data_IF_004996780404
#
_entry.id   IF_004996780404
#
_cell.length_a   1.000
_cell.length_b   1.000
_cell.length_c   1.000
_cell.angle_alpha   90.00
_cell.angle_beta   90.00
_cell.angle_gamma   90.00
#
_symmetry.space_group_name_H-M   'P 1'
#
loop_
_entity.id
_entity.type
_entity.pdbx_description
1 polymer ?
#
# COMPACT_ATOMS: atom_id res chain seq x y z
N UNK A 1 11.24 10.85 -18.85
CA UNK A 1 12.02 9.63 -20.45
C UNK A 1 13.66 8.79 -19.50
N UNK A 2 13.11 7.91 -19.05
CA UNK A 2 14.33 6.90 -18.66
C UNK A 2 14.17 5.60 -19.17
N UNK A 3 14.76 4.97 -19.66
CA UNK A 3 15.31 3.57 -20.23
C UNK A 3 15.08 2.52 -19.93
N UNK A 4 14.84 1.84 -19.54
CA UNK A 4 15.37 0.33 -18.82
C UNK A 4 16.27 -0.33 -19.90
N UNK A 5 17.87 -0.69 -19.45
CA UNK A 5 18.37 -1.56 -19.75
C UNK A 5 18.12 -2.74 -19.06
N UNK A 6 17.68 -3.98 -19.66
CA UNK A 6 17.94 -5.14 -19.72
C UNK A 6 19.81 -5.48 -19.91
N UNK A 7 20.32 -6.91 -19.38
CA UNK A 7 21.31 -7.00 -18.83
C UNK A 7 21.12 -8.35 -20.12
N UNK A 8 21.86 -8.58 -21.19
CA UNK A 8 21.99 -9.72 -22.24
C UNK A 8 22.08 -10.72 -21.64
N UNK A 9 20.97 -12.14 -21.61
CA UNK A 9 21.76 -13.28 -21.53
C UNK A 9 22.12 -13.67 -23.02
N UNK A 10 23.13 -14.67 -23.46
CA UNK A 10 23.30 -14.97 -24.66
C UNK A 10 23.01 -16.74 -24.78
N UNK A 11 22.58 -16.63 -26.08
CA UNK A 11 21.63 -17.76 -26.34
C UNK A 11 22.64 -19.42 -26.67
N UNK A 12 22.12 -20.36 -27.73
CA UNK A 12 20.84 -20.12 -28.73
C UNK A 12 19.67 -21.41 -28.29
N UNK A 13 19.36 -21.75 -29.01
CA UNK A 13 18.40 -22.75 -29.87
C UNK A 13 16.36 -22.90 -29.97
N UNK A 14 15.96 -22.53 -30.62
CA UNK A 14 14.53 -23.01 -31.12
C UNK A 14 13.40 -23.15 -30.83
N UNK A 15 12.43 -22.33 -31.20
CA UNK A 15 10.94 -22.51 -31.74
C UNK A 15 10.33 -22.39 -30.53
N UNK A 16 9.42 -21.67 -30.17
CA UNK A 16 7.79 -21.51 -29.79
C UNK A 16 7.26 -19.58 -30.09
N UNK A 17 5.76 -19.79 -30.31
CA UNK A 17 4.80 -18.52 -31.25
C UNK A 17 5.05 -17.31 -29.96
N UNK A 18 5.28 -16.18 -30.46
CA UNK A 18 3.93 -15.11 -30.26
C UNK A 18 4.61 -14.67 -28.84
N UNK A 19 5.71 -13.79 -29.02
CA UNK A 19 6.12 -12.63 -28.23
C UNK A 19 4.94 -11.84 -27.19
N UNK A 20 5.27 -12.05 -26.08
CA UNK A 20 4.32 -11.32 -25.19
C UNK A 20 5.19 -9.81 -25.42
N UNK A 21 3.81 -8.74 -26.08
CA UNK A 21 4.28 -7.14 -25.69
C UNK A 21 4.74 -7.12 -24.01
N UNK A 22 5.87 -6.73 -24.02
CA UNK A 22 5.98 -5.66 -23.03
C UNK A 22 5.20 -4.93 -22.24
N UNK A 23 4.39 -4.90 -21.63
CA UNK A 23 3.18 -4.24 -21.19
C UNK A 23 3.58 -3.36 -19.64
N UNK A 24 3.23 -2.29 -19.50
CA UNK A 24 3.28 -1.28 -18.25
C UNK A 24 3.45 -2.13 -17.33
N UNK A 25 4.23 -2.60 -15.94
CA UNK A 25 4.22 -2.82 -14.46
C UNK A 25 3.36 -2.10 -14.04
N UNK A 26 2.37 -1.51 -14.51
CA UNK A 26 1.46 -0.72 -13.61
C UNK A 26 0.02 -0.25 -13.40
N UNK A 27 -0.50 -1.42 -12.20
CA UNK A 27 -2.06 -1.21 -12.77
C UNK A 27 -2.78 0.16 -11.82
N UNK A 28 -4.21 0.13 -12.27
CA UNK A 28 -4.80 1.60 -11.59
C UNK A 28 -6.09 1.01 -11.48
N UNK A 29 -6.33 0.87 -10.03
CA UNK A 29 -7.41 0.19 -9.92
C UNK A 29 -8.16 1.08 -8.67
N UNK A 30 -9.95 0.90 -8.94
CA UNK A 30 -10.54 1.79 -8.53
C UNK A 30 -11.72 1.01 -7.49
N UNK A 31 -11.33 1.48 -6.05
CA UNK A 31 -12.47 1.07 -4.97
C UNK A 31 -13.30 2.19 -4.97
N UNK A 32 -14.95 1.78 -5.39
CA UNK A 32 -15.65 2.65 -4.58
C UNK A 32 -16.12 2.16 -3.10
N UNK A 33 -16.15 3.20 -2.23
CA UNK A 33 -16.82 2.62 -0.71
C UNK A 33 -18.62 2.28 -0.53
N UNK A 34 -18.46 1.81 0.20
CA UNK A 34 -20.07 1.92 0.45
C UNK A 34 -20.59 3.23 1.24
N UNK A 35 -21.80 3.81 1.03
CA UNK A 35 -22.61 4.78 1.42
C UNK A 35 -22.26 4.65 3.18
N UNK A 36 -21.86 5.80 3.44
CA UNK A 36 -21.53 5.52 5.18
C UNK A 36 -23.24 5.55 5.63
N UNK A 37 -23.27 5.30 7.29
CA UNK A 37 -24.90 5.31 7.94
C UNK A 37 -25.16 6.85 7.89
N UNK A 38 -24.57 7.99 7.70
CA UNK A 38 -24.52 9.42 7.93
C UNK A 38 -25.72 9.79 6.45
N UNK A 39 -24.59 9.31 5.21
CA UNK A 39 -24.94 9.33 4.00
C UNK A 39 -26.49 9.01 3.49
N UNK A 40 -26.50 7.62 4.00
CA UNK A 40 -28.09 6.86 3.89
C UNK A 40 -28.73 7.75 4.52
N UNK A 41 -28.59 7.82 6.09
CA UNK A 41 -29.73 8.89 6.43
C UNK A 41 -30.05 10.20 6.44
N UNK A 42 -28.96 10.96 5.95
CA UNK A 42 -29.21 12.05 5.02
C UNK A 42 -29.76 12.18 3.52
N UNK A 43 -30.11 10.82 3.16
CA UNK A 43 -30.35 10.64 1.52
C UNK A 43 -28.91 11.36 0.52
N UNK A 44 -28.10 11.24 0.59
CA UNK A 44 -26.98 11.89 0.06
C UNK A 44 -27.33 11.40 -1.70
N UNK A 45 -27.26 11.89 -2.71
CA UNK A 45 -27.50 11.37 -3.95
C UNK A 45 -26.44 10.43 -4.12
N UNK A 46 -26.82 9.42 -4.97
CA UNK A 46 -25.35 8.51 -5.36
C UNK A 46 -25.25 8.97 -6.79
N UNK A 47 -23.98 9.94 -6.80
CA UNK A 47 -23.39 10.32 -7.93
C UNK A 47 -22.70 9.42 -8.47
N UNK A 48 -22.11 8.96 -7.76
CA UNK A 48 -21.23 7.27 -8.58
C UNK A 48 -21.95 6.04 -8.64
N UNK A 49 -21.41 5.74 -10.04
CA UNK A 49 -22.03 4.63 -10.59
C UNK A 49 -20.79 3.57 -11.13
N UNK A 50 -20.57 2.74 -10.32
CA UNK A 50 -19.16 1.31 -10.93
C UNK A 50 -19.97 0.26 -11.74
N UNK A 51 -19.47 0.33 -12.95
CA UNK A 51 -19.66 -0.78 -13.44
C UNK A 51 -18.23 -1.64 -13.98
N UNK A 52 -18.38 -3.37 -13.03
CA UNK A 52 -16.81 -3.59 -12.78
C UNK A 52 -16.87 -4.72 -14.22
N UNK A 53 -17.99 -4.84 -15.10
CA UNK A 53 -17.49 -5.53 -15.95
C UNK A 53 -17.36 -4.72 -17.30
N UNK A 54 -17.61 -3.21 -17.30
CA UNK A 54 -16.62 -2.50 -18.54
C UNK A 54 -15.72 -1.85 -17.75
N UNK A 55 -15.29 -2.29 -16.40
CA UNK A 55 -14.09 -1.45 -16.08
C UNK A 55 -14.36 0.60 -15.68
N UNK A 56 -15.11 0.74 -15.79
CA UNK A 56 -15.47 1.99 -15.60
C UNK A 56 -16.58 2.31 -14.26
N UNK A 57 -16.26 3.61 -14.26
CA UNK A 57 -17.56 4.65 -13.09
C UNK A 57 -17.72 5.76 -13.82
N UNK A 58 -19.18 6.18 -13.58
CA UNK A 58 -19.95 6.96 -14.53
C UNK A 58 -20.33 8.29 -12.79
N UNK A 59 -19.89 9.37 -13.45
CA UNK A 59 -20.43 10.45 -12.13
C UNK A 59 -21.30 11.28 -13.28
N UNK A 60 -22.14 10.89 -12.22
CA UNK A 60 -23.61 11.59 -12.30
C UNK A 60 -23.56 12.85 -11.35
N UNK A 61 -23.72 14.42 -12.33
CA UNK A 61 -23.34 15.07 -11.62
C UNK A 61 -25.12 16.48 -12.52
N UNK A 62 -25.59 16.63 -11.36
CA UNK A 62 -27.00 17.96 -11.51
C UNK A 62 -26.19 19.25 -11.34
N UNK A 63 -26.12 19.71 -12.52
CA UNK A 63 -25.59 21.58 -12.10
C UNK A 63 -26.78 22.12 -13.12
N UNK A 64 -27.12 22.97 -12.33
CA UNK A 64 -27.94 24.14 -13.14
C UNK A 64 -29.42 23.46 -13.86
N UNK A 65 -29.94 22.34 -13.52
CA UNK A 65 -30.70 21.64 -13.84
C UNK A 65 -30.50 20.59 -15.19
N UNK A 66 -28.92 20.90 -15.46
CA UNK A 66 -28.88 19.47 -16.70
C UNK A 66 -28.24 18.32 -15.57
N UNK A 67 -28.26 17.43 -16.55
CA UNK A 67 -27.12 16.01 -15.62
C UNK A 67 -26.26 16.13 -16.68
N UNK A 68 -24.67 16.54 -16.07
CA UNK A 68 -23.62 16.01 -16.38
C UNK A 68 -22.86 14.82 -16.39
N UNK A 69 -23.01 13.87 -17.25
CA UNK A 69 -22.37 12.57 -17.11
C UNK A 69 -20.95 12.84 -17.62
N UNK A 70 -19.71 12.11 -16.60
CA UNK A 70 -18.42 11.91 -17.06
C UNK A 70 -18.10 10.06 -16.91
N UNK A 71 -17.73 9.32 -17.50
CA UNK A 71 -16.91 8.12 -18.00
C UNK A 71 -15.54 8.42 -17.95
N UNK A 72 -15.09 7.18 -16.62
CA UNK A 72 -13.50 7.09 -16.54
C UNK A 72 -13.42 5.40 -16.81
N UNK A 73 -12.38 5.18 -17.29
CA UNK A 73 -12.16 4.01 -17.12
C UNK A 73 -11.02 3.26 -16.35
N UNK A 74 -10.49 2.22 -15.99
CA UNK A 74 -9.38 1.62 -14.89
C UNK A 74 -9.13 0.44 -15.61
N UNK A 75 -7.74 -0.28 -14.84
CA UNK A 75 -7.53 -1.76 -15.19
C UNK A 75 -8.87 -2.64 -14.53
N UNK A 76 -9.23 -2.58 -13.26
CA UNK A 76 -10.35 -3.08 -12.71
C UNK A 76 -11.31 -1.38 -11.74
N UNK A 77 -12.18 -2.27 -11.53
CA UNK A 77 -13.69 -1.30 -10.43
C UNK A 77 -13.92 -2.02 -9.53
N UNK A 78 -13.70 -1.95 -8.50
CA UNK A 78 -15.05 -2.49 -7.62
C UNK A 78 -15.75 -2.48 -6.96
N UNK A 79 -16.89 -1.88 -7.02
CA UNK A 79 -18.11 -1.70 -6.13
C UNK A 79 -17.96 -1.57 -4.53
N UNK A 80 -19.07 -0.92 -4.03
CA UNK A 80 -19.32 -0.49 -2.89
C UNK A 80 -19.29 -2.01 -2.07
N UNK A 81 -19.82 -2.97 -2.59
CA UNK A 81 -20.05 -3.79 -1.93
C UNK A 81 -19.02 -5.09 -2.12
N UNK A 82 -18.35 -4.84 -2.70
CA UNK A 82 -17.14 -5.56 -3.00
C UNK A 82 -16.25 -6.08 -1.49
N UNK A 83 -16.32 -7.23 -0.58
CA UNK A 83 -15.27 -7.44 0.09
C UNK A 83 -13.91 -7.20 0.00
N UNK A 84 -13.27 -7.30 1.25
CA UNK A 84 -11.79 -7.25 1.14
C UNK A 84 -10.92 -8.49 0.59
N UNK A 85 -11.51 -9.54 0.82
CA UNK A 85 -10.40 -10.69 0.38
C UNK A 85 -10.85 -10.38 -1.63
N UNK A 86 -12.12 -10.67 -2.29
CA UNK A 86 -11.86 -10.37 -3.20
C UNK A 86 -11.11 -9.24 -3.99
N UNK A 87 -10.54 -8.44 -3.10
CA UNK A 87 -10.40 -6.99 -3.50
C UNK A 87 -9.08 -7.51 -3.64
N UNK A 88 -8.10 -8.23 -2.63
CA UNK A 88 -6.92 -8.76 -2.37
C UNK A 88 -6.77 -10.25 -3.31
N UNK A 89 -7.61 -10.98 -3.48
CA UNK A 89 -6.94 -12.33 -4.24
C UNK A 89 -7.14 -11.86 -5.95
N UNK A 90 -7.86 -10.58 -6.12
CA UNK A 90 -8.15 -10.93 -7.71
C UNK A 90 -6.80 -9.15 -8.03
N UNK A 91 -5.99 -8.51 -6.98
CA UNK A 91 -5.23 -7.36 -7.41
C UNK A 91 -3.88 -8.02 -6.46
N UNK A 92 -3.80 -7.99 -5.46
CA UNK A 92 -2.87 -7.85 -4.66
C UNK A 92 -2.29 -9.02 -4.41
N UNK A 93 -2.49 -10.15 -4.28
CA UNK A 93 -2.62 -11.68 -4.18
C UNK A 93 -0.53 -12.15 -5.37
N UNK A 94 -1.06 -11.96 -6.75
CA UNK A 94 -0.46 -11.55 -7.59
C UNK A 94 1.12 -10.95 -7.10
N UNK A 95 1.32 -9.80 -6.73
CA UNK A 95 1.74 -9.36 -6.47
C UNK A 95 2.88 -9.27 -5.17
N UNK A 96 2.01 -10.13 -4.61
CA UNK A 96 2.67 -11.17 -3.37
C UNK A 96 3.45 -12.19 -3.76
N UNK A 97 2.78 -12.96 -4.94
CA UNK A 97 3.95 -13.77 -5.35
C UNK A 97 5.22 -13.53 -6.09
N UNK A 98 5.29 -12.28 -7.21
CA UNK A 98 6.13 -11.24 -7.68
C UNK A 98 6.90 -11.22 -6.84
N UNK A 99 6.89 -10.80 -5.72
CA UNK A 99 7.60 -9.96 -4.21
C UNK A 99 8.60 -11.53 -3.75
N UNK A 100 7.62 -12.78 -3.84
CA UNK A 100 8.25 -14.14 -3.17
C UNK A 100 9.20 -14.25 -4.61
N UNK A 101 9.22 -14.10 -5.65
CA UNK A 101 10.19 -14.45 -6.89
C UNK A 101 11.37 -13.76 -6.46
N UNK A 102 11.29 -12.62 -5.60
CA UNK A 102 12.53 -11.64 -5.73
C UNK A 102 12.34 -10.21 -6.40
N UNK A 103 11.02 -9.83 -6.64
CA UNK A 103 10.39 -8.23 -7.17
C UNK A 103 10.52 -7.67 -6.03
N UNK A 104 10.56 -6.27 -6.20
CA UNK A 104 10.14 -5.20 -5.28
C UNK A 104 8.72 -4.53 -6.26
N UNK A 105 7.64 -4.93 -5.16
CA UNK A 105 6.11 -4.39 -5.39
C UNK A 105 5.96 -3.43 -4.59
N UNK A 106 4.96 -2.32 -5.67
CA UNK A 106 4.92 -0.97 -4.29
C UNK A 106 3.21 -1.52 -4.74
N UNK A 107 2.33 -1.12 -3.52
CA UNK A 107 1.03 -0.90 -3.59
C UNK A 107 1.04 0.42 -2.11
N UNK A 108 0.14 1.59 -3.06
CA UNK A 108 -0.31 2.82 -2.60
C UNK A 108 -2.27 2.84 -2.84
N UNK A 109 -2.62 2.85 -1.39
CA UNK A 109 -4.13 3.52 -1.74
C UNK A 109 -4.15 5.06 -1.41
N UNK A 110 -4.65 5.64 -2.70
CA UNK A 110 -4.96 7.31 -3.03
C UNK A 110 -6.23 7.67 -2.47
N UNK A 111 -6.92 8.58 -2.21
CA UNK A 111 -8.23 9.62 -1.99
C UNK A 111 -8.23 10.24 -0.95
N UNK A 112 -9.99 11.15 -0.95
CA UNK A 112 -10.03 11.81 0.12
C UNK A 112 -9.82 11.03 1.45
N UNK A 113 -9.63 12.07 1.94
CA UNK A 113 -9.82 11.63 3.62
C UNK A 113 -11.70 11.05 3.91
N UNK A 114 -11.66 9.65 4.23
CA UNK A 114 -12.76 9.56 4.78
C UNK A 114 -13.41 8.63 3.22
N UNK A 115 -12.39 8.08 2.49
CA UNK A 115 -12.66 7.12 1.35
C UNK A 115 -12.58 5.78 1.28
N UNK A 116 -11.97 5.48 2.40
CA UNK A 116 -11.51 3.84 2.91
C UNK A 116 -10.13 3.54 2.72
N UNK A 117 -8.64 4.52 2.69
CA UNK A 117 -7.24 4.41 2.24
C UNK A 117 -6.92 3.23 3.18
N UNK A 118 -7.35 3.48 4.14
CA UNK A 118 -6.56 2.73 5.57
C UNK A 118 -7.71 1.58 5.81
N UNK A 119 -9.01 1.49 5.59
CA UNK A 119 -10.01 0.27 5.47
C UNK A 119 -9.19 -0.26 4.73
N UNK A 120 -8.84 -0.02 3.43
CA UNK A 120 -8.08 -1.20 2.44
C UNK A 120 -6.70 -1.50 2.67
N UNK A 121 -6.03 -0.57 3.40
CA UNK A 121 -4.77 -1.06 3.70
C UNK A 121 -4.90 -2.15 5.00
N UNK A 122 -5.15 -1.74 5.66
CA UNK A 122 -5.26 -2.52 7.03
C UNK A 122 -6.63 -3.06 7.40
N UNK A 123 -7.69 -2.30 7.16
CA UNK A 123 -9.19 -3.04 7.40
C UNK A 123 -9.87 -2.33 8.32
N UNK A 124 -10.77 -3.19 9.02
CA UNK A 124 -11.53 -2.39 10.15
C UNK A 124 -10.88 -2.94 11.60
N UNK A 125 -10.92 -1.87 13.04
CA UNK A 125 -9.92 -2.18 13.98
C UNK A 125 -9.33 -3.20 14.01
N UNK A 126 -7.93 -3.63 13.85
CA UNK A 126 -7.30 -4.44 13.89
C UNK A 126 -7.68 -5.24 15.29
N UNK A 127 -8.20 -6.01 15.31
CA UNK A 127 -8.67 -6.57 16.30
C UNK A 127 -7.67 -7.15 17.21
N UNK A 128 -7.13 -6.83 18.77
CA UNK A 128 -6.69 -6.68 19.37
C UNK A 128 -5.39 -8.24 19.38
N UNK A 129 -4.62 -8.05 18.64
CA UNK A 129 -3.38 -9.19 18.62
C UNK A 129 -3.98 -10.59 18.55
N UNK A 130 -4.90 -10.46 17.90
CA UNK A 130 -5.45 -12.40 17.67
C UNK A 130 -5.09 -12.60 16.06
N UNK A 131 -4.06 -13.58 15.71
CA UNK A 131 -3.77 -14.05 14.86
C UNK A 131 -4.68 -14.56 13.65
N UNK A 132 -5.87 -14.10 14.13
CA UNK A 132 -7.42 -14.40 13.33
C UNK A 132 -7.19 -13.63 11.96
N UNK A 133 -7.52 -14.34 10.93
CA UNK A 133 -8.17 -13.24 10.04
C UNK A 133 -9.70 -13.33 9.32
N UNK A 134 -9.82 -11.84 9.78
CA UNK A 134 -11.22 -11.50 9.79
C UNK A 134 -11.57 -11.12 8.54
N UNK A 135 -13.25 -11.18 8.29
CA UNK A 135 -13.60 -10.39 7.25
C UNK A 135 -13.21 -9.00 6.36
N UNK A 136 -13.08 -8.67 7.83
CA UNK A 136 -12.64 -7.56 7.53
C UNK A 136 -10.94 -6.29 7.33
N UNK A 137 -10.26 -7.64 7.79
CA UNK A 137 -8.72 -8.23 7.10
C UNK A 137 -8.65 -6.62 5.66
N UNK A 138 -7.80 -6.11 5.58
CA UNK A 138 -7.23 -5.21 4.44
C UNK A 138 -6.35 -5.72 3.96
N UNK A 139 -5.48 -5.36 3.03
CA UNK A 139 -4.03 -5.72 2.25
C UNK A 139 -3.21 -6.54 2.94
N UNK A 140 -2.61 -5.14 3.95
CA UNK A 140 -1.26 -5.65 4.97
C UNK A 140 -1.75 -7.46 5.41
N UNK A 141 -2.66 -7.11 6.67
CA UNK A 141 -2.68 -8.21 7.32
C UNK A 141 -2.75 -9.62 5.87
N UNK A 142 -3.48 -9.54 4.91
CA UNK A 142 -3.89 -10.88 4.07
C UNK A 142 -2.40 -10.88 3.43
N UNK A 143 -1.81 -10.18 3.13
CA UNK A 143 -0.25 -9.85 2.51
C UNK A 143 0.41 -10.56 3.84
N UNK A 144 0.74 -10.57 4.86
CA UNK A 144 1.39 -11.18 5.90
C UNK A 144 1.36 -12.73 5.79
N UNK A 145 -0.36 -13.17 6.08
CA UNK A 145 -0.66 -14.51 6.16
C UNK A 145 -0.10 -15.43 4.84
N UNK A 146 -0.71 -14.61 3.47
CA UNK A 146 0.23 -15.17 2.57
C UNK A 146 1.74 -15.30 2.02
N UNK A 147 2.66 -14.23 2.72
CA UNK A 147 4.16 -14.59 2.91
C UNK A 147 4.28 -15.56 3.34
N UNK A 148 3.67 -15.80 4.82
CA UNK A 148 4.08 -16.91 5.84
C UNK A 148 3.85 -18.33 5.53
N UNK A 149 2.40 -18.41 5.04
CA UNK A 149 1.77 -19.90 4.06
C UNK A 149 2.99 -20.01 3.17
N UNK A 150 3.21 -19.20 1.83
CA UNK A 150 3.83 -19.94 0.71
C UNK A 150 5.27 -20.03 1.28
N UNK A 151 6.44 -19.34 2.36
CA UNK A 151 7.68 -19.51 3.10
C UNK A 151 7.04 -21.61 3.90
N UNK A 152 5.96 -21.73 4.58
CA UNK A 152 5.77 -22.40 5.23
C UNK A 152 5.58 -23.98 4.00
N UNK A 153 5.14 -23.77 3.02
CA UNK A 153 4.43 -24.40 1.80
C UNK A 153 6.28 -24.86 1.20
N UNK A 154 7.09 -23.88 0.96
CA UNK A 154 8.31 -24.28 0.17
C UNK A 154 9.05 -25.18 1.13
N UNK A 155 8.67 -25.23 2.04
CA UNK A 155 9.58 -26.58 3.41
C UNK A 155 11.40 -25.75 3.57
N UNK A 156 11.23 -24.15 2.68
CA UNK A 156 12.35 -23.79 2.69
C UNK A 156 13.57 -23.25 4.06
N UNK A 157 14.44 -24.15 3.85
CA UNK A 157 15.36 -24.80 5.00
C UNK A 157 15.68 -22.85 5.76
N UNK A 158 16.53 -21.92 4.84
CA UNK A 158 16.99 -20.85 4.90
C UNK A 158 15.91 -19.73 4.52
N UNK A 159 14.98 -18.88 5.11
CA UNK A 159 14.37 -17.51 4.72
C UNK A 159 14.56 -16.54 6.01
N UNK A 160 14.70 -15.47 5.38
CA UNK A 160 14.82 -14.30 6.71
C UNK A 160 13.61 -13.54 6.20
N UNK A 161 13.01 -12.97 6.83
CA UNK A 161 11.80 -11.99 6.71
C UNK A 161 11.99 -11.04 7.67
N UNK A 162 12.05 -9.43 7.34
CA UNK A 162 12.16 -8.05 7.82
C UNK A 162 10.98 -7.62 7.84
N UNK A 163 10.47 -6.30 8.83
CA UNK A 163 9.56 -5.47 9.10
C UNK A 163 10.39 -3.89 8.90
N UNK A 164 9.66 -3.26 8.52
CA UNK A 164 9.99 -1.38 8.62
C UNK A 164 8.77 -1.05 8.61
N UNK A 165 8.52 -0.15 9.40
CA UNK A 165 7.03 0.70 9.82
C UNK A 165 7.28 2.27 9.19
N UNK A 166 7.11 3.33 8.68
CA UNK A 166 7.09 4.68 8.93
C UNK A 166 6.27 4.98 8.63
N UNK A 167 6.44 6.40 9.22
CA UNK A 167 5.82 7.88 8.82
C UNK A 167 6.04 8.81 8.28
N UNK A 168 5.86 9.73 7.43
CA UNK A 168 5.94 10.48 6.63
C UNK A 168 5.34 11.67 6.82
N UNK A 169 5.56 12.71 7.67
CA UNK A 169 4.69 13.52 7.73
C UNK A 169 5.80 15.23 7.79
N UNK A 170 5.02 15.97 7.15
CA UNK A 170 5.98 17.25 6.57
C UNK A 170 7.07 17.04 6.43
N UNK A 171 7.35 16.40 5.39
CA UNK A 171 9.13 15.80 4.77
C UNK A 171 9.69 15.22 6.14
N UNK A 172 9.25 15.05 7.23
CA UNK A 172 9.99 14.22 8.11
C UNK A 172 9.69 12.91 8.28
N UNK A 173 10.34 12.04 8.40
CA UNK A 173 10.85 10.40 8.57
C UNK A 173 10.57 10.47 9.98
N UNK A 174 9.41 9.76 10.30
CA UNK A 174 9.26 8.71 11.65
C UNK A 174 9.64 7.52 11.68
N UNK A 175 10.33 6.55 12.34
CA UNK A 175 10.45 5.24 12.77
C UNK A 175 9.36 5.17 13.87
N UNK A 176 8.09 4.31 13.54
CA UNK A 176 7.04 3.96 13.69
C UNK A 176 7.71 2.81 14.82
N UNK A 177 8.83 1.48 14.58
CA UNK A 177 9.14 0.21 15.27
C UNK A 177 10.27 0.52 16.14
N UNK A 178 10.98 1.85 16.16
CA UNK A 178 12.13 2.44 17.03
C UNK A 178 11.63 2.35 18.35
N UNK A 179 12.36 1.58 18.67
CA UNK A 179 13.07 1.72 20.14
C UNK A 179 13.41 2.86 21.09
N UNK A 180 12.74 3.26 22.58
CA UNK A 180 13.38 4.11 23.33
C UNK A 180 12.38 5.48 23.01
N UNK A 181 12.96 6.05 23.79
CA UNK A 181 12.29 7.52 24.08
C UNK A 181 12.70 8.54 23.29
N UNK A 182 13.86 8.20 22.55
CA UNK A 182 14.03 8.98 21.22
C UNK A 182 14.47 8.42 20.47
N UNK A 183 13.56 8.05 19.07
CA UNK A 183 14.22 7.48 18.32
C UNK A 183 14.78 8.32 17.09
N UNK A 184 16.15 7.13 16.86
CA UNK A 184 17.36 8.07 16.31
C UNK A 184 15.86 8.53 14.59
N UNK A 185 17.07 10.05 14.40
CA UNK A 185 16.50 10.47 13.27
C UNK A 185 16.74 9.85 11.58
N UNK A 186 15.65 9.03 11.42
CA UNK A 186 15.91 8.60 9.87
C UNK A 186 16.43 9.80 8.28
N UNK A 187 17.18 9.22 8.37
CA UNK A 187 17.46 10.00 7.10
C UNK A 187 17.35 9.65 5.63
N UNK A 188 16.97 10.63 4.76
CA UNK A 188 17.02 9.69 2.97
C UNK A 188 18.63 10.09 2.63
N UNK A 189 19.05 8.78 2.08
CA UNK A 189 20.17 8.92 1.39
C UNK A 189 19.82 8.57 -0.16
N UNK A 190 20.74 8.99 -1.17
CA UNK A 190 20.73 8.69 -2.36
C UNK A 190 22.16 8.00 -2.64
N UNK A 191 21.88 6.90 -3.37
CA UNK A 191 22.81 5.48 -3.55
C UNK A 191 22.72 5.57 -5.18
N UNK A 192 23.55 4.63 -5.46
CA UNK A 192 23.85 4.61 -7.24
C UNK A 192 22.62 3.77 -7.15
N UNK A 193 22.13 2.72 -6.55
CA UNK A 193 20.67 1.63 -6.37
C UNK A 193 19.77 2.29 -5.78
N UNK A 194 19.38 3.37 -5.77
CA UNK A 194 18.31 4.11 -5.36
C UNK A 194 18.01 5.44 -3.73
N UNK A 195 16.97 5.40 -3.16
CA UNK A 195 16.63 5.81 -2.03
C UNK A 195 17.10 4.80 -0.69
N UNK A 196 18.20 4.97 0.04
CA UNK A 196 18.03 4.40 1.39
C UNK A 196 17.30 5.31 2.63
N UNK A 197 16.67 4.36 3.16
CA UNK A 197 16.86 5.54 4.80
C UNK A 197 17.46 4.84 5.89
N UNK A 198 18.46 5.79 6.27
CA UNK A 198 19.46 5.64 7.28
C UNK A 198 18.87 5.71 8.55
N UNK A 199 19.12 5.08 9.36
CA UNK A 199 18.42 4.86 10.94
C UNK A 199 16.79 4.33 10.96
N UNK A 200 16.53 3.64 9.62
CA UNK A 200 15.26 3.09 10.05
C UNK A 200 15.43 1.54 10.62
N UNK A 201 14.82 0.87 11.38
CA UNK A 201 14.51 0.18 12.29
C UNK A 201 13.96 -0.76 10.92
N UNK A 202 14.46 -2.04 10.86
CA UNK A 202 14.30 -3.66 10.13
C UNK A 202 14.26 -4.77 11.09
N UNK A 203 13.17 -4.51 11.57
CA UNK A 203 12.98 -5.93 12.82
C UNK A 203 12.48 -7.36 11.84
N UNK A 204 13.62 -7.88 12.46
CA UNK A 204 13.36 -9.30 11.88
C UNK A 204 12.58 -10.03 12.70
N UNK A 205 11.20 -10.87 11.99
CA UNK A 205 10.68 -11.61 12.36
C UNK A 205 10.51 -13.30 11.88
N UNK A 206 9.84 -14.04 12.57
CA UNK A 206 9.64 -15.10 12.77
C UNK A 206 8.17 -15.99 12.36
N UNK A 207 7.42 -14.89 12.54
CA UNK A 207 6.04 -15.42 12.45
C UNK A 207 4.88 -13.97 12.00
N UNK A 208 3.67 -14.79 11.37
CA UNK A 208 2.18 -13.86 11.27
C UNK A 208 2.41 -12.77 12.69
N UNK A 209 2.09 -13.77 13.51
CA UNK A 209 1.96 -12.87 15.02
C UNK A 209 2.91 -11.83 15.33
N UNK A 210 4.63 -11.84 14.91
CA UNK A 210 5.45 -11.21 15.20
C UNK A 210 4.87 -9.69 14.61
N UNK A 211 4.93 -10.13 12.93
CA UNK A 211 4.39 -8.42 12.26
C UNK A 211 2.95 -8.10 13.22
N UNK A 212 2.25 -8.67 13.37
CA UNK A 212 0.70 -8.26 13.82
C UNK A 212 1.07 -7.33 15.36
N UNK A 213 2.24 -7.89 16.26
CA UNK A 213 2.57 -7.29 17.19
C UNK A 213 3.56 -5.72 17.10
N UNK A 214 4.41 -5.94 15.75
CA UNK A 214 4.68 -4.63 15.26
C UNK A 214 3.88 -3.89 14.59
N UNK A 215 2.77 -4.13 14.15
CA UNK A 215 1.94 -2.95 13.39
C UNK A 215 1.02 -2.64 14.85
N UNK A 216 0.57 -3.20 15.86
CA UNK A 216 -0.39 -2.56 16.68
C UNK A 216 1.00 -1.52 17.43
N UNK A 217 2.25 -1.86 17.43
CA UNK A 217 3.15 -1.07 18.60
C UNK A 217 3.25 0.18 17.31
N UNK A 218 3.67 0.23 16.02
CA UNK A 218 3.54 1.35 15.83
C UNK A 218 2.23 1.75 15.32
N UNK A 219 1.02 1.03 15.56
CA UNK A 219 -0.36 2.28 15.40
C UNK A 219 -0.48 3.21 16.57
N UNK A 220 -0.05 2.18 17.90
CA UNK A 220 -0.42 2.57 19.16
C UNK A 220 0.69 3.68 19.17
N UNK A 221 1.90 3.78 18.62
CA UNK A 221 2.66 4.97 18.70
C UNK A 221 2.30 6.44 17.61
N UNK A 222 2.11 5.83 16.82
CA UNK A 222 1.02 6.61 15.76
C UNK A 222 -0.01 7.84 16.56
N UNK A 223 -0.78 6.71 16.96
CA UNK A 223 -2.06 7.37 18.26
C UNK A 223 -1.57 7.89 19.28
N UNK A 224 -0.45 7.99 19.88
CA UNK A 224 0.06 8.77 20.99
C UNK A 224 1.10 10.19 20.31
N UNK A 225 1.07 10.53 19.03
CA UNK A 225 1.84 11.07 18.09
C UNK A 225 0.07 12.44 17.97
N UNK A 226 -0.81 11.33 17.43
CA UNK A 226 -1.62 12.47 17.06
C UNK A 226 -2.50 12.57 18.12
N UNK A 227 -2.56 12.19 19.15
CA UNK A 227 -2.99 13.14 20.57
C UNK A 227 -2.57 13.93 20.76
N UNK A 228 -0.82 14.13 20.93
CA UNK A 228 -0.07 15.46 21.09
C UNK A 228 -0.19 16.50 20.30
N UNK A 229 -0.45 15.90 18.47
CA UNK A 229 -0.13 17.22 17.65
C UNK A 229 -1.80 17.60 17.20
N UNK A 230 -2.78 16.95 17.85
CA UNK A 230 -4.14 17.39 16.81
C UNK A 230 -4.14 16.71 15.87
N UNK A 231 -4.85 15.63 16.17
CA UNK A 231 -5.43 15.03 14.74
C UNK A 231 -4.89 15.30 13.23
N UNK A 232 -4.22 13.99 13.41
CA UNK A 232 -2.51 13.94 12.09
C UNK A 232 -2.67 12.56 11.29
N UNK A 233 -3.36 11.71 11.75
CA UNK A 233 -3.57 10.46 10.72
C UNK A 233 -3.94 10.73 9.31
N UNK A 234 -4.82 11.71 9.12
CA UNK A 234 -5.78 11.80 7.60
C UNK A 234 -4.19 12.83 6.75
N UNK A 235 -3.36 13.25 7.47
CA UNK A 235 -2.29 14.02 7.01
C UNK A 235 -0.82 13.57 6.86
N UNK A 236 -0.77 12.00 7.33
CA UNK A 236 0.88 11.23 7.27
C UNK A 236 0.04 10.51 6.16
N UNK A 237 1.25 10.27 5.60
CA UNK A 237 1.57 8.89 4.96
C UNK A 237 2.15 8.19 5.70
N UNK A 238 1.51 6.56 5.50
CA UNK A 238 2.89 5.71 6.27
C UNK A 238 2.84 4.38 5.25
N UNK A 239 4.18 3.97 5.37
CA UNK A 239 4.48 3.19 4.67
C UNK A 239 5.19 1.90 5.43
N UNK A 240 4.52 0.63 4.97
CA UNK A 240 4.97 -0.41 5.84
C UNK A 240 5.78 -1.63 4.95
N UNK A 241 6.97 -1.94 4.85
CA UNK A 241 7.37 -2.75 3.78
C UNK A 241 7.93 -4.20 4.79
N UNK A 242 7.84 -4.91 4.24
CA UNK A 242 7.94 -6.80 4.44
C UNK A 242 9.09 -6.92 3.01
N UNK A 243 10.41 -7.20 3.99
CA UNK A 243 11.01 -7.43 3.05
C UNK A 243 11.41 -9.40 3.47
N UNK A 244 11.47 -9.96 2.08
CA UNK A 244 11.73 -11.60 2.34
C UNK A 244 13.01 -11.82 1.40
N UNK A 245 14.08 -12.73 2.39
CA UNK A 245 15.44 -13.37 1.64
C UNK A 245 15.33 -14.38 1.81
N UNK A 246 14.82 -15.32 0.20
CA UNK A 246 15.43 -16.94 0.30
C UNK A 246 16.73 -17.31 0.04
N UNK A 247 16.84 -18.03 0.37
CA UNK A 247 18.75 -18.87 -0.03
C UNK A 247 17.70 -20.08 -0.58
N UNK A 248 18.07 -20.17 -2.28
CA UNK A 248 18.10 -21.47 -2.55
C UNK A 248 19.33 -22.35 -3.51
N UNK A 249 19.26 -23.92 -3.70
CA UNK A 249 20.71 -24.22 -3.89
C UNK A 249 19.60 -24.81 -5.21
N UNK A 250 20.59 -24.34 -6.25
CA UNK A 250 20.05 -24.70 -7.54
C UNK A 250 20.58 -26.23 -7.95
N UNK A 251 19.74 -26.71 -8.89
CA UNK A 251 20.45 -28.14 -9.24
C UNK A 251 21.86 -28.53 -9.26
N UNK A 252 22.67 -27.54 -10.04
CA UNK A 252 23.90 -27.53 -9.98
C UNK A 252 24.75 -27.27 -8.70
N UNK A 253 24.43 -27.12 -7.64
CA UNK A 253 24.89 -26.83 -6.51
C UNK A 253 24.80 -25.74 -6.14
N UNK A 254 25.16 -24.67 -7.06
CA UNK A 254 24.87 -22.88 -7.36
C UNK A 254 24.06 -22.09 -6.11
N UNK A 255 24.09 -21.50 -5.40
CA UNK A 255 23.56 -20.82 -3.87
C UNK A 255 22.98 -19.58 -4.62
N UNK A 256 21.58 -19.20 -5.15
CA UNK A 256 20.98 -18.04 -5.04
C UNK A 256 20.30 -17.50 -3.68
N UNK A 257 20.83 -16.51 -3.58
CA UNK A 257 19.76 -15.52 -2.63
C UNK A 257 18.55 -14.46 -3.52
N UNK A 258 17.19 -14.91 -2.92
CA UNK A 258 16.73 -13.71 -4.05
C UNK A 258 15.59 -13.07 -2.87
N UNK A 259 15.76 -11.63 -2.95
CA UNK A 259 15.29 -10.64 -1.93
C UNK A 259 14.08 -10.02 -2.51
N UNK A 260 13.02 -10.11 -2.05
CA UNK A 260 11.41 -9.30 -2.40
C UNK A 260 11.27 -8.10 -1.36
N UNK A 261 10.94 -7.32 -2.33
CA UNK A 261 10.01 -6.19 -1.18
C UNK A 261 9.19 -5.62 -1.40
N UNK A 262 7.76 -5.90 -0.58
CA UNK A 262 6.56 -5.62 -0.89
C UNK A 262 6.58 -3.86 -0.07
N UNK A 263 6.16 -2.78 -0.39
CA UNK A 263 5.72 -1.82 0.18
C UNK A 263 4.73 -1.68 -0.03
N UNK A 264 3.71 -1.44 1.11
CA UNK A 264 2.50 -1.51 2.04
C UNK A 264 1.99 0.06 1.87
N UNK A 265 1.60 1.37 1.62
CA UNK A 265 1.53 2.60 1.36
C UNK A 265 0.06 2.91 1.42
N UNK A 266 -0.05 3.67 2.88
CA UNK A 266 -1.54 4.26 3.29
C UNK A 266 -0.95 5.97 2.89
N UNK A 267 -1.55 6.61 2.00
CA UNK A 267 -0.89 7.90 1.60
C UNK A 267 -2.25 8.39 2.43
N UNK A 268 -1.69 10.02 2.45
CA UNK A 268 -2.64 11.11 3.49
C UNK A 268 -4.05 11.62 2.65
N UNK A 269 -5.14 12.33 3.21
CA UNK A 269 -5.98 12.31 2.14
C UNK A 269 -5.75 13.90 1.29
N UNK A 270 -5.95 13.31 0.23
CA UNK A 270 -6.29 14.17 -0.93
C UNK A 270 -6.80 15.36 -0.97
N UNK A 271 -7.32 16.01 -0.28
CA UNK A 271 -7.96 17.31 -0.50
C UNK A 271 -7.65 18.08 -0.31
N UNK A 272 -8.36 19.30 -1.40
CA UNK A 272 -7.84 20.57 -1.58
C UNK A 272 -8.26 21.29 -0.34
N UNK A 273 -6.97 21.79 0.18
CA UNK A 273 -6.52 23.56 1.10
C UNK A 273 -7.97 24.33 0.37
N UNK A 274 -8.21 24.77 -0.30
CA UNK A 274 -9.29 25.79 -0.68
C UNK A 274 -10.76 25.77 -0.41
N UNK A 275 -10.75 24.33 0.16
CA UNK A 275 -12.21 24.06 0.43
C UNK A 275 -12.25 23.81 2.45
N UNK A 276 -11.35 23.63 2.61
CA UNK A 276 -10.82 23.14 3.92
C UNK A 276 -10.81 24.13 5.56
N UNK A 277 -10.85 25.78 4.94
CA UNK A 277 -10.99 27.01 5.74
C UNK A 277 -9.69 27.14 6.94
N UNK A 278 -8.22 26.60 6.31
CA UNK A 278 -7.24 26.11 7.17
C UNK A 278 -6.37 27.59 7.55
N UNK A 279 -6.49 27.58 8.56
CA UNK A 279 -5.55 29.17 8.92
C UNK A 279 -3.79 28.91 8.81
N UNK A 280 -3.36 29.83 8.23
CA UNK A 280 -2.05 29.96 7.64
C UNK A 280 -1.11 28.85 8.39
N UNK A 281 -0.74 28.11 9.17
CA UNK A 281 -0.14 27.13 9.77
C UNK A 281 -0.54 25.83 9.22
N UNK A 282 -1.94 25.80 9.27
CA UNK A 282 -2.56 24.20 8.58
C UNK A 282 -2.56 24.62 6.95
N UNK A 283 -2.28 25.61 6.38
CA UNK A 283 -2.35 25.44 4.58
C UNK A 283 -1.26 25.60 4.61
N UNK A 284 0.16 25.73 5.02
CA UNK A 284 1.58 25.58 4.45
C UNK A 284 1.61 23.72 4.99
N UNK A 285 1.07 22.98 6.13
CA UNK A 285 1.01 21.89 6.12
C UNK A 285 0.12 20.80 5.13
N UNK A 286 -0.67 21.19 4.67
CA UNK A 286 -1.31 20.97 3.86
C UNK A 286 -0.75 20.74 2.14
N UNK A 287 -0.08 22.35 2.26
CA UNK A 287 0.55 22.64 1.08
C UNK A 287 1.49 21.54 0.75
N UNK A 288 2.44 21.27 1.70
CA UNK A 288 3.70 19.68 1.25
C UNK A 288 2.52 18.60 1.08
N UNK A 289 1.29 17.73 1.84
CA UNK A 289 0.96 17.06 1.47
C UNK A 289 0.48 16.79 0.21
N UNK A 290 -0.23 18.03 -0.25
CA UNK A 290 -0.32 17.83 -1.70
C UNK A 290 0.32 17.78 -2.44
N UNK A 291 1.44 18.83 -2.26
CA UNK A 291 3.25 18.79 -3.17
C UNK A 291 3.12 17.23 -3.41
N UNK A 292 3.66 16.73 -2.01
CA UNK A 292 3.58 15.07 -2.70
C UNK A 292 3.36 14.29 -3.18
N UNK A 293 1.65 14.54 -3.26
CA UNK A 293 0.60 13.75 -3.46
C UNK A 293 0.57 14.08 -5.15
N UNK A 294 1.12 15.54 -5.42
CA UNK A 294 0.82 16.13 -7.21
C UNK A 294 2.23 15.28 -7.75
N UNK A 295 3.22 14.78 -7.09
CA UNK A 295 4.89 14.91 -7.50
C UNK A 295 4.84 13.47 -7.70
N UNK A 296 4.14 12.53 -7.04
CA UNK A 296 3.59 11.03 -6.74
C UNK A 296 2.89 10.58 -8.62
#
# INVERSE_FOLDING_TARGET
>A
MASRKATPRAGPGAGGPAGSEDGVNIQVILRCRPPTKEEVAGRAPQVVKCNEALREITLNQTLGGKQLGRTYHFDRVFPGDTSQERLYDSTVAPLVEEMLEGFNCTIFAYGQTGTGKTYTMTGGDLAQGSAEMTDSAGVIPRAIHQVFSYLESLGAQEFTVKASYLELYNEEVTDLLALGSEPPKVRILEDRTGVVLNGLEEAQVRSASDIFSLLDQGTAKRRTAETLLNKQSSRSHTVFVITVSVREILAEGEEVIRVGKLYLVDLAGSENITRSGAVEQRAKEAGNINKSLLTL
#
